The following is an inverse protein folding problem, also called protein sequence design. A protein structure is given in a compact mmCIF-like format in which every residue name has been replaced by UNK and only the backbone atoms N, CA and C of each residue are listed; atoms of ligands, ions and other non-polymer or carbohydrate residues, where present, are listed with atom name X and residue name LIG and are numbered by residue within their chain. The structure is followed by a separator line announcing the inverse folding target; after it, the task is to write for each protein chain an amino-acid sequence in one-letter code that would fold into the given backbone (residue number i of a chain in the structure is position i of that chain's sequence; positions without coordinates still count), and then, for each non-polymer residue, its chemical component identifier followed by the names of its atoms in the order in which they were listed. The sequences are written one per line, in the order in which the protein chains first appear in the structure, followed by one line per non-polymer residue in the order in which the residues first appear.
data_IF_056368513343
#
_entry.id   IF_056368513343
#
_cell.length_a   1.000
_cell.length_b   1.000
_cell.length_c   1.000
_cell.angle_alpha   90.00
_cell.angle_beta   90.00
_cell.angle_gamma   90.00
#
_symmetry.space_group_name_H-M   'P 1'
#
loop_
_entity.id
_entity.type
_entity.pdbx_description
1 polymer ?
#
# COMPACT_ATOMS: atom_id res chain seq x y z
N UNK A 1 6.41 2.77 -8.77
CA UNK A 1 5.37 1.65 -8.16
C UNK A 1 5.61 0.34 -9.20
N UNK A 2 5.80 -0.81 -8.29
CA UNK A 2 5.84 -2.22 -8.93
C UNK A 2 4.18 -2.95 -9.35
N UNK A 3 4.54 -3.23 -10.49
CA UNK A 3 3.18 -3.91 -10.83
C UNK A 3 3.68 -5.33 -11.06
N UNK A 4 2.92 -6.59 -10.75
CA UNK A 4 3.74 -7.86 -10.63
C UNK A 4 3.11 -7.96 -12.01
N UNK A 5 3.22 -9.50 -12.56
CA UNK A 5 2.96 -10.44 -13.74
C UNK A 5 1.01 -10.98 -12.99
N UNK A 6 0.48 -11.19 -14.48
CA UNK A 6 -1.17 -11.99 -13.84
C UNK A 6 -1.06 -13.20 -13.14
N UNK A 7 0.07 -13.89 -13.01
CA UNK A 7 0.00 -14.66 -11.74
C UNK A 7 0.70 -14.01 -10.55
N UNK A 8 1.49 -13.18 -10.45
CA UNK A 8 2.26 -12.92 -8.70
C UNK A 8 1.41 -11.78 -8.42
N UNK A 9 0.22 -11.37 -8.88
CA UNK A 9 -0.53 -10.76 -8.71
C UNK A 9 -1.98 -11.22 -8.19
N UNK A 10 -1.72 -12.74 -8.70
CA UNK A 10 -3.05 -13.30 -7.64
C UNK A 10 -4.27 -13.19 -8.42
N UNK A 11 -4.87 -12.47 -9.27
CA UNK A 11 -5.13 -12.12 -10.56
C UNK A 11 -5.74 -13.89 -11.23
N UNK A 12 -4.89 -14.77 -12.12
CA UNK A 12 -4.65 -16.28 -12.56
C UNK A 12 -4.44 -17.24 -12.37
N UNK A 13 -4.14 -16.81 -11.05
CA UNK A 13 -2.68 -17.88 -10.31
C UNK A 13 -2.88 -17.77 -8.98
N UNK A 14 -3.04 -19.31 -8.07
CA UNK A 14 -2.88 -19.38 -6.30
C UNK A 14 -2.59 -18.15 -5.81
N UNK A 15 -3.52 -17.58 -4.43
CA UNK A 15 -2.67 -16.37 -3.55
C UNK A 15 -1.24 -17.02 -2.94
N UNK A 16 -1.20 -18.30 -2.99
CA UNK A 16 0.08 -18.83 -2.78
C UNK A 16 1.17 -18.63 -3.59
N UNK A 17 1.30 -18.81 -4.76
CA UNK A 17 1.87 -17.50 -5.67
C UNK A 17 2.37 -16.11 -5.60
N UNK A 18 1.23 -15.57 -5.16
CA UNK A 18 1.49 -14.35 -5.23
C UNK A 18 2.49 -13.88 -3.80
N UNK A 19 2.07 -15.38 -2.53
CA UNK A 19 2.95 -14.66 -1.70
C UNK A 19 4.15 -15.28 -1.72
N UNK A 20 4.56 -15.96 -2.71
CA UNK A 20 6.15 -16.57 -3.00
C UNK A 20 6.89 -15.32 -3.25
N UNK A 21 6.11 -14.52 -4.12
CA UNK A 21 6.11 -13.32 -4.61
C UNK A 21 6.66 -12.31 -3.98
N UNK A 22 5.94 -12.19 -3.44
CA UNK A 22 6.11 -11.05 -1.74
C UNK A 22 7.06 -11.25 -1.06
N UNK A 23 7.24 -12.88 -0.65
CA UNK A 23 8.52 -12.85 0.58
C UNK A 23 9.80 -12.79 0.07
N UNK A 24 10.08 -12.95 -2.01
CA UNK A 24 11.31 -12.72 -2.27
C UNK A 24 11.13 -11.01 -2.34
N UNK A 25 9.87 -10.31 -2.16
CA UNK A 25 10.66 -8.94 -2.92
C UNK A 25 10.71 -7.70 -1.68
N UNK A 26 9.50 -7.95 -0.97
CA UNK A 26 9.36 -7.67 0.05
C UNK A 26 10.39 -7.15 1.10
N UNK A 27 11.31 -8.19 1.51
CA UNK A 27 12.68 -8.23 1.85
C UNK A 27 13.75 -7.49 1.76
N UNK A 28 14.01 -7.25 0.13
CA UNK A 28 14.82 -6.66 -0.83
C UNK A 28 14.36 -4.92 -0.38
N UNK A 29 13.42 -4.86 -0.51
CA UNK A 29 12.90 -3.90 -0.23
C UNK A 29 12.79 -2.68 1.36
N UNK A 30 12.76 -4.05 2.20
CA UNK A 30 12.97 -3.06 3.75
C UNK A 30 14.32 -3.42 3.83
N UNK A 31 15.54 -3.71 3.11
CA UNK A 31 16.71 -3.73 3.17
C UNK A 31 17.21 -2.87 2.53
N UNK A 32 16.26 -2.00 1.62
CA UNK A 32 17.28 -0.99 1.08
C UNK A 32 17.89 0.21 1.69
N UNK A 33 18.91 1.04 1.29
CA UNK A 33 19.35 2.36 1.98
C UNK A 33 17.79 3.63 2.12
N UNK A 34 17.18 3.34 1.31
CA UNK A 34 16.09 4.30 1.18
C UNK A 34 14.87 3.89 2.05
N UNK A 35 14.75 2.47 2.63
CA UNK A 35 13.70 2.18 4.21
C UNK A 35 14.57 2.35 5.19
N UNK A 36 15.37 1.82 4.75
CA UNK A 36 16.72 2.04 6.18
C UNK A 36 16.68 3.43 6.74
N UNK A 37 17.03 4.26 5.81
CA UNK A 37 16.79 5.89 6.29
C UNK A 37 15.73 6.79 6.30
N UNK A 38 14.78 6.16 6.89
CA UNK A 38 13.32 6.20 6.71
C UNK A 38 12.99 7.08 5.71
N UNK A 39 13.70 7.07 4.40
CA UNK A 39 12.23 7.84 3.76
C UNK A 39 11.80 7.44 2.38
N UNK A 40 11.42 6.02 2.67
CA UNK A 40 10.63 5.35 2.06
C UNK A 40 9.32 4.50 2.84
N UNK A 41 8.10 4.91 2.15
CA UNK A 41 7.10 3.73 3.08
C UNK A 41 6.42 2.81 1.59
N UNK A 42 6.59 1.47 2.33
CA UNK A 42 5.69 0.69 1.30
C UNK A 42 4.59 0.30 1.41
N UNK A 43 3.66 0.38 0.72
CA UNK A 43 2.57 0.05 0.55
C UNK A 43 1.57 -1.22 -0.66
N UNK A 44 1.16 -2.24 -0.22
CA UNK A 44 0.78 -3.52 -0.87
C UNK A 44 -0.84 -3.07 -0.70
N UNK A 45 -1.01 -2.77 -2.25
CA UNK A 45 -2.76 -2.90 -2.00
C UNK A 45 -3.36 -3.34 -3.90
N UNK A 46 -4.44 -3.54 -4.15
CA UNK A 46 -4.90 -4.37 -4.55
C UNK A 46 -5.83 -3.20 -5.65
N UNK A 47 -6.26 -3.41 -6.78
CA UNK A 47 -6.79 -2.05 -7.28
C UNK A 47 -8.34 -2.37 -6.98
N UNK A 48 -8.98 -3.80 -7.23
CA UNK A 48 -10.55 -3.73 -7.16
C UNK A 48 -10.52 -5.22 -5.36
N UNK A 49 -11.76 -5.34 -5.05
CA UNK A 49 -11.86 -6.48 -4.91
C UNK A 49 -12.55 -7.65 -5.38
N UNK A 50 -12.55 -9.12 -4.68
CA UNK A 50 -12.53 -10.46 -5.46
C UNK A 50 -14.32 -10.26 -5.69
N UNK A 51 -15.21 -9.23 -5.57
CA UNK A 51 -16.52 -9.15 -5.65
C UNK A 51 -17.24 -9.85 -4.69
N UNK A 52 -16.59 -10.31 -3.57
CA UNK A 52 -17.36 -11.13 -2.32
C UNK A 52 -17.33 -9.94 -1.12
N UNK A 53 -16.15 -9.20 -1.42
CA UNK A 53 -16.24 -8.38 -0.06
C UNK A 53 -16.86 -6.87 0.05
N UNK A 54 -17.71 -6.36 -0.59
CA UNK A 54 -18.51 -5.36 -0.28
C UNK A 54 -17.12 -4.33 -0.97
N UNK A 55 -16.47 -4.37 -1.92
CA UNK A 55 -15.34 -3.80 -2.61
C UNK A 55 -14.22 -3.31 -1.59
N UNK A 56 -14.09 -4.16 -0.41
CA UNK A 56 -12.89 -4.17 0.25
C UNK A 56 -11.75 -4.81 -0.51
N UNK A 57 -10.74 -4.10 -0.27
CA UNK A 57 -9.06 -4.23 -0.56
C UNK A 57 -8.74 -4.52 0.32
N UNK A 58 -7.26 -5.24 0.10
CA UNK A 58 -6.53 -5.58 1.48
C UNK A 58 -5.51 -4.51 1.07
N UNK A 59 -5.09 -3.92 2.04
CA UNK A 59 -3.91 -2.80 1.48
C UNK A 59 -2.80 -2.92 3.34
N UNK A 60 -1.80 -2.69 3.01
CA UNK A 60 -0.78 -3.09 3.73
C UNK A 60 0.11 -1.33 3.52
N UNK A 61 0.30 -0.79 4.77
CA UNK A 61 1.04 -0.02 5.12
C UNK A 61 2.41 -0.10 5.88
N UNK A 62 3.64 -0.05 5.54
CA UNK A 62 4.94 -0.11 5.83
C UNK A 62 5.67 0.66 6.03
N UNK A 63 6.24 1.30 7.17
CA UNK A 63 6.84 2.45 7.32
C UNK A 63 7.90 2.10 7.92
N UNK A 64 8.94 2.56 8.59
CA UNK A 64 9.86 2.71 9.66
C UNK A 64 9.35 3.22 10.92
N UNK A 65 8.21 3.69 10.73
CA UNK A 65 7.55 4.95 11.88
C UNK A 65 6.22 4.02 12.27
N UNK A 66 5.85 3.27 11.04
CA UNK A 66 4.46 2.70 11.52
C UNK A 66 4.65 1.00 12.68
N UNK A 67 3.71 1.11 13.92
CA UNK A 67 3.98 0.70 14.62
C UNK A 67 3.72 -0.67 14.17
N UNK A 68 4.21 -2.05 14.40
CA UNK A 68 3.76 -3.01 13.94
C UNK A 68 2.33 -3.97 14.51
N UNK A 69 1.83 -4.00 13.98
CA UNK A 69 0.68 -5.05 14.17
C UNK A 69 -0.81 -3.70 13.69
N UNK A 70 -0.20 -2.80 14.02
CA UNK A 70 -0.77 -1.40 13.91
C UNK A 70 -2.53 -1.74 12.88
N UNK A 71 -3.58 -1.54 13.55
CA UNK A 71 -5.10 -1.82 12.81
C UNK A 71 -5.67 -0.43 12.55
N UNK A 72 -6.19 0.11 11.38
CA UNK A 72 -7.02 1.18 11.37
C UNK A 72 -8.57 1.03 10.93
N UNK A 73 -9.03 1.58 11.68
CA UNK A 73 -10.58 0.81 11.42
C UNK A 73 -11.67 2.01 10.87
N UNK A 74 -10.28 2.91 10.31
CA UNK A 74 -10.88 4.35 9.46
C UNK A 74 -11.10 3.80 7.58
N UNK A 75 -12.36 4.02 7.11
CA UNK A 75 -12.63 3.68 5.91
C UNK A 75 -11.45 4.54 5.42
N UNK A 76 -10.79 3.92 4.29
CA UNK A 76 -9.97 4.52 2.97
C UNK A 76 -10.46 4.09 1.54
N UNK A 77 -9.75 4.63 0.98
CA UNK A 77 -9.93 4.38 -0.78
C UNK A 77 -9.23 4.62 -1.56
N UNK A 78 -8.77 4.36 -2.71
CA UNK A 78 -7.69 4.80 -3.66
C UNK A 78 -7.11 6.61 -3.58
N UNK A 79 -8.45 7.09 -3.65
CA UNK A 79 -8.38 8.40 -3.28
C UNK A 79 -7.83 8.81 -2.14
N UNK A 80 -7.30 7.92 -0.93
CA UNK A 80 -6.70 8.08 0.45
C UNK A 80 -5.45 7.77 -0.31
N UNK A 81 -5.41 6.42 -0.54
CA UNK A 81 -3.78 6.28 -1.11
C UNK A 81 -3.16 7.34 -1.86
N UNK A 82 -4.05 7.90 -2.90
CA UNK A 82 -3.21 8.82 -3.95
C UNK A 82 -3.21 10.01 -3.24
N UNK A 83 -3.80 10.79 -2.58
CA UNK A 83 -4.01 11.59 -1.80
C UNK A 83 -2.32 11.81 -0.95
N UNK A 84 -2.55 10.66 -0.05
CA UNK A 84 -1.17 9.98 0.76
C UNK A 84 0.22 10.43 -0.02
N UNK A 85 0.15 9.58 -1.37
CA UNK A 85 1.52 9.59 -2.01
C UNK A 85 1.50 10.99 -2.54
N UNK A 86 0.71 11.61 -2.67
CA UNK A 86 1.03 13.33 -3.20
C UNK A 86 1.10 14.18 -2.20
N UNK A 87 0.97 13.84 -1.01
CA UNK A 87 1.63 14.49 0.22
C UNK A 87 3.02 14.34 0.79
N UNK A 88 3.20 13.06 0.27
CA UNK A 88 4.48 12.30 0.56
C UNK A 88 5.19 12.82 0.03
N UNK A 89 5.21 13.05 -1.18
CA UNK A 89 5.88 13.45 -2.25
C UNK A 89 6.14 14.79 -2.43
N UNK A 90 5.30 15.80 -1.69
CA UNK A 90 5.08 17.04 -1.81
C UNK A 90 4.36 17.27 -3.25
N UNK A 91 3.64 16.92 -3.73
CA UNK A 91 2.92 16.81 -4.92
C UNK A 91 1.73 18.30 -4.50
N UNK A 92 1.23 18.58 -6.01
CA UNK A 92 -0.19 19.29 -5.51
C UNK A 92 -1.06 17.77 -6.05
N UNK A 93 -2.35 18.55 -5.08
CA UNK A 93 -3.35 17.07 -5.30
C UNK A 93 -4.55 17.17 -6.30
N UNK A 94 -4.88 16.15 -6.94
CA UNK A 94 -5.66 15.87 -7.97
C UNK A 94 -6.97 15.48 -7.23
N UNK A 95 -8.08 16.02 -8.66
CA UNK A 95 -9.42 15.60 -8.57
C UNK A 95 -9.83 15.06 -7.26
N UNK A 96 -10.28 14.40 -6.53
CA UNK A 96 -10.86 13.18 -5.85
C UNK A 96 -9.92 13.47 -4.88
N UNK A 97 -8.57 13.43 -5.23
CA UNK A 97 -7.26 13.36 -3.33
C UNK A 97 -7.55 14.42 -2.47
N UNK A 98 -8.47 15.76 -3.43
CA UNK A 98 -8.38 17.18 -2.92
C UNK A 98 -9.27 16.17 -1.23
N UNK A 99 -10.39 15.84 -1.32
CA UNK A 99 -11.10 15.66 -0.85
C UNK A 99 -11.53 14.49 0.21
N UNK A 100 -10.73 13.61 0.02
CA UNK A 100 -10.14 12.03 0.62
C UNK A 100 -9.80 12.22 1.76
N UNK A 101 -9.43 11.24 2.72
CA UNK A 101 -9.00 10.97 3.88
C UNK A 101 -7.70 10.73 3.94
N UNK A 102 -6.16 11.84 4.27
CA UNK A 102 -5.13 11.15 4.44
C UNK A 102 -4.88 10.15 5.27
N UNK A 103 -4.03 9.24 4.85
CA UNK A 103 -3.14 7.80 5.81
C UNK A 103 -2.39 8.44 6.33
N UNK A 104 -1.55 9.30 6.34
CA UNK A 104 -0.46 9.93 7.22
C UNK A 104 -0.49 9.74 8.86
N UNK A 105 -1.55 10.52 9.24
CA UNK A 105 -1.59 10.22 11.09
C UNK A 105 -1.98 9.22 11.04
N UNK A 106 -2.73 8.76 10.36
CA UNK A 106 -3.46 7.13 11.09
C UNK A 106 -2.34 6.15 10.96
N UNK A 107 -1.46 5.96 10.30
CA UNK A 107 -0.32 5.06 10.07
C UNK A 107 1.04 5.80 10.35
N UNK A 108 0.89 6.56 10.80
CA UNK A 108 2.17 7.67 11.22
C UNK A 108 3.13 7.85 10.41
N UNK A 109 3.27 8.44 9.31
CA UNK A 109 4.47 8.32 8.16
C UNK A 109 4.55 9.52 8.25
#
# INVERSE_FOLDING_TARGET
MIVPNICDDMHSCPVAIGDAWLRRIVPSILASSQYQSRSLVLVITFDENDSMASNRVPTLVIAPSTPRGERVAIRFTHYSLLKTTEALLHLGLLGEARTARSMIVPFHL
#
